data_IF_282464252331
#
_entry.id   IF_282464252331
#
_cell.length_a   1.000
_cell.length_b   1.000
_cell.length_c   1.000
_cell.angle_alpha   90.00
_cell.angle_beta   90.00
_cell.angle_gamma   90.00
#
_symmetry.space_group_name_H-M   'P 1'
#
loop_
_entity.id
_entity.type
_entity.pdbx_description
1 polymer ?
#
# COMPACT_ATOMS: atom_id res chain seq x y z
N UNK A 1 10.34 -5.51 -15.03
CA UNK A 1 9.71 -6.20 -13.90
C UNK A 1 8.16 -4.95 -14.31
N UNK A 2 6.90 -5.59 -14.41
CA UNK A 2 5.85 -4.67 -14.66
C UNK A 2 4.96 -4.58 -13.66
N UNK A 3 4.38 -2.86 -13.36
CA UNK A 3 3.96 -2.93 -12.22
C UNK A 3 2.48 -3.72 -12.34
N UNK A 4 1.44 -3.15 -11.13
CA UNK A 4 0.24 -3.84 -10.95
C UNK A 4 -0.84 -3.53 -12.24
N UNK A 5 -1.03 -4.67 -12.86
CA UNK A 5 -2.05 -4.13 -14.06
C UNK A 5 -3.11 -3.34 -14.08
N UNK A 6 -3.14 -2.39 -14.77
CA UNK A 6 -4.57 -1.53 -14.65
C UNK A 6 -5.61 -1.90 -14.35
N UNK A 7 -6.10 -2.91 -15.90
CA UNK A 7 -6.85 -3.95 -14.84
C UNK A 7 -7.52 -4.29 -13.80
N UNK A 8 -6.46 -4.80 -12.89
CA UNK A 8 -6.42 -5.35 -11.59
C UNK A 8 -6.68 -3.90 -10.64
N UNK A 9 -6.22 -2.51 -10.67
CA UNK A 9 -6.24 -1.23 -9.82
C UNK A 9 -7.89 -0.92 -10.12
N UNK A 10 -8.08 -0.68 -11.39
CA UNK A 10 -9.52 -0.31 -11.68
C UNK A 10 -10.75 -1.38 -11.24
N UNK A 11 -10.64 -2.46 -10.91
CA UNK A 11 -11.52 -3.22 -9.83
C UNK A 11 -11.57 -2.78 -8.28
N UNK A 12 -9.85 -2.88 -8.05
CA UNK A 12 -9.92 -2.23 -6.91
C UNK A 12 -10.67 -0.47 -6.33
N UNK A 13 -10.56 -0.39 -7.07
CA UNK A 13 -10.57 0.99 -7.13
C UNK A 13 -12.33 1.16 -7.21
N UNK A 14 -13.01 0.24 -7.85
CA UNK A 14 -14.15 0.10 -7.90
C UNK A 14 -15.47 -0.59 -6.72
N UNK A 15 -14.10 -1.81 -6.31
CA UNK A 15 -14.58 -2.51 -4.48
C UNK A 15 -14.22 -0.73 -3.82
N UNK A 16 -13.53 0.33 -3.99
CA UNK A 16 -13.24 0.65 -2.67
C UNK A 16 -14.63 1.48 -2.52
N UNK A 17 -15.59 1.60 -3.69
CA UNK A 17 -16.90 2.62 -3.70
C UNK A 17 -18.06 1.74 -3.58
N UNK A 18 -18.05 0.68 -3.53
CA UNK A 18 -19.35 -0.77 -3.50
C UNK A 18 -19.64 -0.58 -1.68
N UNK A 19 -20.72 -0.13 -1.21
CA UNK A 19 -21.09 -0.12 -0.06
C UNK A 19 -21.50 -1.32 0.56
N UNK A 20 -21.45 -2.35 0.05
CA UNK A 20 -21.11 -3.74 0.65
C UNK A 20 -19.97 -4.56 0.82
N UNK A 21 -18.37 -3.73 0.53
CA UNK A 21 -17.37 -4.34 0.61
C UNK A 21 -16.92 -3.44 1.29
N UNK A 22 -16.51 -4.40 2.20
CA UNK A 22 -15.12 -4.23 3.44
C UNK A 22 -14.05 -3.86 3.09
N UNK A 23 -13.86 -2.51 3.66
CA UNK A 23 -12.67 -1.49 3.45
C UNK A 23 -11.26 -2.04 4.47
N UNK A 24 -11.74 -2.35 5.96
CA UNK A 24 -10.90 -2.63 6.44
C UNK A 24 -10.23 -4.33 6.57
N UNK A 25 -11.09 -5.19 5.42
CA UNK A 25 -10.40 -6.44 5.10
C UNK A 25 -9.80 -6.43 3.68
N UNK A 26 -10.26 -5.24 2.68
CA UNK A 26 -9.71 -5.14 1.85
C UNK A 26 -8.12 -4.59 2.07
N UNK A 27 -7.98 -3.70 3.00
CA UNK A 27 -6.61 -2.81 3.25
C UNK A 27 -5.91 -4.11 4.26
N UNK A 28 -6.53 -4.86 4.85
CA UNK A 28 -5.95 -5.90 5.73
C UNK A 28 -5.01 -6.97 4.99
N UNK A 29 -5.66 -7.19 3.78
CA UNK A 29 -4.95 -8.40 3.11
C UNK A 29 -4.22 -7.67 1.88
N UNK A 30 -4.35 -6.58 1.23
CA UNK A 30 -2.97 -5.76 1.05
C UNK A 30 -1.78 -5.07 1.96
N UNK A 31 -1.58 -5.30 3.12
CA UNK A 31 -0.92 -5.07 4.24
C UNK A 31 -0.65 -6.27 4.46
N UNK A 32 -1.35 -7.42 4.46
CA UNK A 32 -0.53 -8.91 4.63
C UNK A 32 0.55 -8.92 3.27
N UNK A 33 -0.04 -8.50 2.25
CA UNK A 33 0.89 -8.64 1.02
C UNK A 33 2.32 -8.05 1.21
N UNK A 34 1.99 -7.22 2.32
CA UNK A 34 3.37 -5.93 2.07
C UNK A 34 4.66 -7.15 2.93
N UNK A 35 4.09 -8.20 3.88
CA UNK A 35 4.85 -8.85 4.67
C UNK A 35 5.61 -9.87 3.86
N UNK A 36 5.46 -10.16 2.67
CA UNK A 36 6.35 -11.29 1.07
C UNK A 36 7.78 -11.22 1.77
N UNK A 37 8.27 -11.91 1.71
CA UNK A 37 9.58 -11.85 1.77
C UNK A 37 10.02 -11.54 -0.26
N UNK A 38 9.42 -11.20 -1.05
CA UNK A 38 9.80 -11.19 -2.78
C UNK A 38 9.58 -9.33 -2.60
N UNK A 39 10.47 -8.90 -3.15
CA UNK A 39 10.38 -7.22 -3.44
C UNK A 39 9.39 -7.00 -4.20
N UNK A 40 9.25 -7.87 -5.28
CA UNK A 40 8.06 -7.64 -6.44
C UNK A 40 7.03 -7.72 -6.13
N UNK A 41 6.57 -8.71 -4.56
CA UNK A 41 4.75 -8.50 -4.09
C UNK A 41 4.77 -7.30 -3.52
N UNK A 42 5.67 -6.74 -2.46
CA UNK A 42 6.20 -6.06 -1.40
C UNK A 42 5.69 -4.40 -2.40
N UNK A 43 6.46 -4.39 -3.34
CA UNK A 43 6.40 -3.33 -3.93
C UNK A 43 5.22 -3.16 -4.88
N UNK A 44 4.50 -4.22 -5.70
CA UNK A 44 3.76 -4.02 -6.29
C UNK A 44 2.22 -3.91 -4.94
N UNK A 45 2.06 -4.17 -3.92
CA UNK A 45 1.13 -3.76 -2.80
C UNK A 45 1.48 -2.80 -2.51
N UNK A 46 2.56 -2.20 -2.23
CA UNK A 46 2.33 -0.47 -1.53
C UNK A 46 2.03 0.62 -2.97
N UNK A 47 2.52 0.24 -3.88
CA UNK A 47 1.67 0.90 -5.15
C UNK A 47 0.43 0.78 -5.17
N UNK A 48 0.03 -0.53 -5.45
CA UNK A 48 -1.84 -0.62 -5.06
C UNK A 48 -2.20 0.33 -3.96
N UNK A 49 -2.23 0.23 -2.89
CA UNK A 49 -2.19 0.70 -1.24
C UNK A 49 -2.49 2.08 -2.16
N UNK A 50 -1.19 2.69 -2.63
CA UNK A 50 -1.25 4.09 -2.97
C UNK A 50 -1.86 4.80 -3.88
N UNK A 51 -2.09 3.77 -5.14
CA UNK A 51 -3.25 4.34 -6.34
C UNK A 51 -4.82 4.30 -5.32
N UNK A 52 -5.09 2.89 -4.69
CA UNK A 52 -6.26 3.51 -3.81
C UNK A 52 -6.25 4.66 -2.47
N UNK A 53 -5.29 4.90 -2.29
CA UNK A 53 -5.21 6.27 -1.40
C UNK A 53 -5.61 7.65 -2.23
N UNK A 54 -4.89 7.52 -3.30
CA UNK A 54 -4.98 8.64 -4.00
C UNK A 54 -6.81 8.88 -4.92
N UNK A 55 -7.02 7.77 -5.51
CA UNK A 55 -8.24 7.38 -6.41
C UNK A 55 -8.82 6.56 -5.95
N UNK A 56 -9.23 5.85 -5.23
CA UNK A 56 -10.03 5.05 -4.36
C UNK A 56 -11.09 6.29 -3.79
N UNK A 57 -12.01 5.54 -2.34
CA UNK A 57 -12.61 6.47 -1.73
C UNK A 57 -12.49 6.59 -0.97
N UNK A 58 -12.14 7.82 -0.30
CA UNK A 58 -12.10 8.23 1.39
C UNK A 58 -12.02 7.43 2.01
N UNK A 59 -12.92 6.79 2.23
CA UNK A 59 -12.91 5.69 3.47
C UNK A 59 -11.65 4.59 3.44
N UNK A 60 -11.46 4.73 2.50
CA UNK A 60 -10.10 3.73 2.15
C UNK A 60 -8.57 4.12 2.79
N UNK A 61 -8.63 5.34 2.29
CA UNK A 61 -7.51 6.89 3.12
C UNK A 61 -7.54 6.81 4.80
N UNK A 62 -8.70 7.04 4.89
CA UNK A 62 -9.79 6.77 6.62
C UNK A 62 -9.35 5.77 7.17
N UNK A 63 -9.54 5.05 6.69
CA UNK A 63 -9.31 3.59 7.39
C UNK A 63 -7.48 3.71 7.82
N UNK A 64 -6.73 3.64 6.73
CA UNK A 64 -5.70 3.38 7.06
C UNK A 64 -4.75 4.72 7.87
N UNK A 65 -5.23 5.96 7.78
CA UNK A 65 -4.83 6.71 8.74
C UNK A 65 -5.71 6.53 10.40
N UNK A 66 -6.80 5.89 10.88
CA UNK A 66 -7.21 6.30 11.68
C UNK A 66 -6.66 4.33 12.44
N UNK A 67 -6.46 3.32 11.82
CA UNK A 67 -5.62 2.45 12.45
C UNK A 67 -4.46 2.39 12.34
N UNK A 68 -3.54 3.28 12.83
CA UNK A 68 -2.34 3.41 12.37
C UNK A 68 -1.86 2.02 11.84
N UNK A 69 -2.47 2.02 10.35
CA UNK A 69 -1.16 1.35 9.70
C UNK A 69 -0.15 1.40 9.39
N UNK A 70 0.94 1.07 9.70
CA UNK A 70 2.34 1.12 9.99
C UNK A 70 2.77 -0.13 8.85
N UNK A 71 3.33 0.62 7.81
CA UNK A 71 4.17 -0.28 6.84
C UNK A 71 5.73 -0.45 7.57
N UNK A 72 5.69 -1.58 8.61
CA UNK A 72 6.96 -1.86 9.14
C UNK A 72 7.87 -2.73 8.37
N UNK A 73 8.48 -2.00 7.19
CA UNK A 73 9.65 -2.26 5.93
C UNK A 73 10.82 -1.90 6.17
N UNK A 74 10.91 -1.24 7.27
CA UNK A 74 12.25 -0.55 7.81
C UNK A 74 13.71 -1.71 7.95
N UNK A 75 13.62 -2.44 7.85
CA UNK A 75 14.47 -4.00 7.99
C UNK A 75 14.12 -4.38 6.74
N UNK A 76 13.08 -3.95 5.55
CA UNK A 76 12.90 -5.24 4.49
C UNK A 76 14.26 -5.13 3.59
N UNK A 77 14.61 -6.47 3.11
CA UNK A 77 15.37 -6.93 2.52
C UNK A 77 15.25 -8.38 1.56
N UNK A 78 14.90 -8.27 0.04
CA UNK A 78 15.19 -9.22 -0.52
C UNK A 78 16.48 -9.56 -1.31
N UNK A 79 17.45 -10.60 -0.83
CA UNK A 79 18.79 -11.29 -1.40
C UNK A 79 18.44 -12.48 -2.64
N UNK A 80 17.11 -12.35 -3.03
CA UNK A 80 17.15 -13.47 -4.31
C UNK A 80 17.91 -12.75 -5.38
N UNK A 81 18.60 -11.56 -5.59
CA UNK A 81 19.63 -11.41 -6.68
C UNK A 81 19.36 -9.88 -6.51
N UNK A 82 20.88 -9.73 -7.02
CA UNK A 82 20.90 -8.12 -7.42
C UNK A 82 19.91 -7.03 -7.42
N UNK A 83 18.94 -7.50 -7.75
CA UNK A 83 17.91 -6.26 -8.37
C UNK A 83 16.94 -6.10 -7.25
N UNK A 84 16.87 -7.36 -6.24
CA UNK A 84 16.34 -7.43 -5.05
C UNK A 84 16.54 -6.39 -3.79
N UNK A 85 18.13 -6.80 -3.90
CA UNK A 85 18.56 -5.93 -2.78
C UNK A 85 18.76 -4.20 -2.82
N UNK A 86 19.13 -4.28 -4.74
CA UNK A 86 18.62 -2.58 -4.83
C UNK A 86 17.26 -1.99 -4.55
N UNK A 87 16.04 -2.41 -4.49
CA UNK A 87 14.96 -2.34 -4.82
C UNK A 87 14.18 -2.32 -3.19
N UNK A 88 14.76 -2.90 -2.28
CA UNK A 88 14.93 -3.01 -0.95
C UNK A 88 15.18 -1.74 -0.36
N UNK A 89 16.05 -0.68 -0.97
CA UNK A 89 16.45 0.30 -0.40
C UNK A 89 15.18 0.89 -0.95
N UNK A 90 14.47 1.19 -2.27
CA UNK A 90 13.34 2.03 -2.51
C UNK A 90 12.19 1.66 -1.76
N UNK A 91 12.08 0.30 -1.36
CA UNK A 91 10.73 0.25 -0.82
C UNK A 91 10.67 0.63 0.91
N UNK A 92 11.94 0.84 1.01
CA UNK A 92 12.07 1.28 2.41
C UNK A 92 11.50 2.18 2.58
N UNK A 93 12.01 3.57 1.69
CA UNK A 93 11.25 4.55 1.15
C UNK A 93 10.15 4.60 0.97
N UNK A 94 9.78 4.35 0.13
CA UNK A 94 8.54 4.24 -0.04
C UNK A 94 7.27 3.78 0.76
N UNK A 95 7.85 3.11 1.55
CA UNK A 95 7.12 2.47 2.66
C UNK A 95 6.85 3.59 4.01
N UNK A 96 7.72 4.12 4.20
CA UNK A 96 8.19 5.31 4.67
C UNK A 96 7.20 6.66 4.54
N UNK A 97 7.12 6.80 3.00
CA UNK A 97 6.24 7.93 2.53
C UNK A 97 5.02 7.29 2.80
N UNK A 98 4.26 6.60 2.38
CA UNK A 98 3.15 6.30 2.72
C UNK A 98 2.33 6.09 3.93
N UNK A 99 3.47 5.93 5.40
CA UNK A 99 3.39 6.39 6.39
C UNK A 99 2.79 7.63 6.70
N UNK A 100 3.92 8.37 6.86
CA UNK A 100 3.77 9.71 6.48
C UNK A 100 2.58 10.35 5.76
N UNK A 101 2.42 9.65 5.06
CA UNK A 101 1.11 10.67 4.06
C UNK A 101 -0.38 10.14 4.89
N UNK A 102 -0.83 8.79 5.34
CA UNK A 102 -1.46 7.94 6.12
C UNK A 102 -1.73 9.37 7.49
N UNK A 103 -0.43 9.75 7.82
CA UNK A 103 -0.47 10.10 8.88
C UNK A 103 -0.41 11.45 8.94
N UNK A 104 -0.43 12.26 7.66
CA UNK A 104 -0.64 13.48 7.19
C UNK A 104 -2.44 14.39 7.24
N UNK A 105 -2.92 12.74 6.39
CA UNK A 105 -4.57 13.11 6.54
C UNK A 105 -4.90 12.25 7.84
N UNK A 106 -4.00 11.68 8.79
CA UNK A 106 -5.20 11.69 9.88
C UNK A 106 -5.02 13.60 11.00
N UNK A 107 -3.77 14.04 10.52
CA UNK A 107 -2.97 14.93 11.35
C UNK A 107 -4.25 16.09 10.49
N UNK A 108 -4.30 16.60 9.35
CA UNK A 108 -5.24 17.35 8.18
C UNK A 108 -6.80 17.04 8.06
N UNK A 109 -7.01 15.83 8.86
CA UNK A 109 -8.48 15.37 8.25
C UNK A 109 -8.53 15.14 6.53
N UNK A 110 -8.34 15.61 5.60
CA UNK A 110 -7.60 16.24 4.52
C UNK A 110 -6.71 15.72 3.74
N UNK A 111 -6.53 15.32 2.38
CA UNK A 111 -5.81 15.32 1.50
C UNK A 111 -5.50 16.36 0.36
#
# INVERSE_FOLDING_TARGET
VIGPKKKHLDYLLHCTNEPNVSIPQMADLLIERTQHTSWVVVFKSLVSIHNLMNYGNERFTQYLASNNCSFNLSGFIDKGGVQGYDMSTFIRRYAKYLNEKALSYRLMAFD
#
